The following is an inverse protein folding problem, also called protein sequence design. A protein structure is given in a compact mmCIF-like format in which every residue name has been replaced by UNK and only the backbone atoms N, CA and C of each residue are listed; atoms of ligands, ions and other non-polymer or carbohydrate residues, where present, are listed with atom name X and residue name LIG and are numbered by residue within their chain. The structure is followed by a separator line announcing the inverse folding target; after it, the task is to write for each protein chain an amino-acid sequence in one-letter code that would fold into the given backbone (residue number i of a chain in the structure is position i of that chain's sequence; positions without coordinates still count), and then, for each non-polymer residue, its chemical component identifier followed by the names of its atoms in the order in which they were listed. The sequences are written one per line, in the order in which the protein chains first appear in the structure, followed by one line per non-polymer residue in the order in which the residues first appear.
data_IF_229384743166
#
_entry.id   IF_229384743166
#
_cell.length_a   1.000
_cell.length_b   1.000
_cell.length_c   1.000
_cell.angle_alpha   90.00
_cell.angle_beta   90.00
_cell.angle_gamma   90.00
#
_symmetry.space_group_name_H-M   'P 1'
#
loop_
_entity.id
_entity.type
_entity.pdbx_description
1 polymer ?
#
# COMPACT_ATOMS: atom_id res chain seq x y z
N UNK A 1 12.07 -40.17 -11.62
CA UNK A 1 12.48 -39.19 -10.44
C UNK A 1 13.36 -38.20 -10.54
N UNK A 2 13.23 -37.00 -11.17
CA UNK A 2 13.91 -35.76 -11.46
C UNK A 2 12.69 -34.71 -12.48
N UNK A 3 12.40 -34.52 -12.91
CA UNK A 3 11.83 -33.14 -13.30
C UNK A 3 12.65 -32.16 -12.55
N UNK A 4 13.55 -31.85 -12.28
CA UNK A 4 14.39 -30.63 -12.12
C UNK A 4 13.65 -29.07 -12.34
N UNK A 5 13.15 -28.44 -11.52
CA UNK A 5 12.41 -27.20 -11.53
C UNK A 5 13.47 -26.44 -12.36
N UNK A 6 13.67 -26.31 -13.24
CA UNK A 6 14.57 -25.43 -14.55
C UNK A 6 14.75 -24.11 -13.73
N UNK A 7 13.60 -23.27 -13.53
CA UNK A 7 13.40 -22.09 -13.30
C UNK A 7 12.42 -21.66 -11.53
N UNK A 8 12.88 -21.50 -10.69
CA UNK A 8 12.82 -21.36 -9.52
C UNK A 8 11.55 -20.27 -9.50
N UNK A 9 12.83 -19.07 -10.33
CA UNK A 9 12.94 -17.30 -10.00
C UNK A 9 11.62 -17.28 -11.59
N UNK A 10 11.80 -17.75 -12.20
CA UNK A 10 10.73 -17.37 -13.57
C UNK A 10 9.18 -17.96 -12.92
N UNK A 11 9.04 -18.54 -12.64
CA UNK A 11 7.29 -19.01 -12.04
C UNK A 11 6.86 -17.96 -11.04
N UNK A 12 7.90 -16.78 -10.74
CA UNK A 12 7.40 -15.88 -9.78
C UNK A 12 7.61 -14.44 -10.39
N UNK A 13 7.87 -14.55 -11.64
CA UNK A 13 8.13 -12.81 -12.33
C UNK A 13 6.80 -12.68 -12.38
N UNK A 14 5.26 -13.02 -12.92
CA UNK A 14 4.12 -12.45 -13.07
C UNK A 14 3.80 -12.32 -12.15
N UNK A 15 3.31 -12.84 -10.87
CA UNK A 15 3.36 -12.54 -9.70
C UNK A 15 4.08 -11.22 -9.18
N UNK A 16 5.69 -11.06 -9.03
CA UNK A 16 6.09 -10.11 -9.47
C UNK A 16 6.03 -8.40 -9.98
N UNK A 17 5.49 -8.83 -11.28
CA UNK A 17 5.35 -7.87 -12.36
C UNK A 17 3.86 -7.10 -11.94
N UNK A 18 3.06 -7.92 -11.64
CA UNK A 18 1.55 -7.69 -10.92
C UNK A 18 1.57 -7.06 -9.38
N UNK A 19 2.51 -7.77 -8.53
CA UNK A 19 2.64 -6.99 -7.38
C UNK A 19 3.30 -6.34 -7.34
N UNK A 20 4.39 -6.01 -7.74
CA UNK A 20 4.80 -4.98 -7.91
C UNK A 20 4.64 -2.98 -8.74
N UNK A 21 4.16 -3.16 -9.69
CA UNK A 21 3.40 -2.73 -11.15
C UNK A 21 2.19 -2.20 -10.01
N UNK A 22 1.24 -3.00 -9.36
CA UNK A 22 0.22 -1.89 -8.25
C UNK A 22 0.07 -2.06 -7.05
N UNK A 23 1.39 -2.03 -6.79
CA UNK A 23 1.86 -1.22 -5.31
C UNK A 23 2.38 0.18 -5.58
N UNK A 24 3.39 0.04 -6.71
CA UNK A 24 4.01 1.50 -7.27
C UNK A 24 3.01 2.40 -7.86
N UNK A 25 1.88 1.76 -8.13
CA UNK A 25 0.46 2.34 -9.05
C UNK A 25 -0.51 3.17 -8.09
N UNK A 26 -0.22 2.43 -6.96
CA UNK A 26 -1.41 2.76 -5.90
C UNK A 26 -0.90 3.54 -4.97
N UNK A 27 0.54 3.71 -4.63
CA UNK A 27 1.11 5.04 -3.87
C UNK A 27 0.92 6.11 -4.95
N UNK A 28 1.10 6.19 -6.56
CA UNK A 28 1.22 7.12 -7.41
C UNK A 28 -0.04 7.88 -7.29
N UNK A 29 -1.01 6.94 -7.39
CA UNK A 29 -2.75 7.36 -7.24
C UNK A 29 -3.25 8.12 -6.31
N UNK A 30 -2.45 7.22 -5.12
CA UNK A 30 -2.81 8.13 -3.51
C UNK A 30 -1.90 9.60 -3.96
N UNK A 31 -1.06 9.90 -4.03
CA UNK A 31 -0.37 11.00 -3.74
C UNK A 31 -1.15 12.10 -5.42
N UNK A 32 -1.43 11.54 -6.72
CA UNK A 32 -1.78 12.01 -7.48
C UNK A 32 -3.84 12.65 -7.17
N UNK A 33 -3.87 11.96 -6.63
CA UNK A 33 -5.69 12.11 -5.95
C UNK A 33 -5.47 13.95 -5.05
N UNK A 34 -5.83 14.81 -5.31
CA UNK A 34 -6.11 16.36 -4.92
C UNK A 34 -6.76 15.96 -3.89
N UNK A 35 -7.79 15.11 -3.34
CA UNK A 35 -8.70 14.72 -2.18
C UNK A 35 -8.09 13.99 -0.94
N UNK A 36 -7.19 13.19 -1.24
CA UNK A 36 -6.42 11.91 -0.55
C UNK A 36 -5.98 12.35 0.65
N UNK A 37 -5.32 13.90 0.85
CA UNK A 37 -4.93 14.63 1.94
C UNK A 37 -5.81 15.46 3.08
N UNK A 38 -6.75 15.66 1.92
CA UNK A 38 -7.60 17.32 1.88
C UNK A 38 -9.14 16.70 2.99
N UNK A 39 -9.04 17.29 3.72
CA UNK A 39 -10.27 17.43 5.08
C UNK A 39 -11.42 17.63 4.22
N UNK A 40 -12.22 16.73 4.47
CA UNK A 40 -13.85 16.77 3.77
C UNK A 40 -14.02 16.85 2.01
N UNK A 41 -12.97 16.23 1.69
CA UNK A 41 -12.82 15.58 -0.13
C UNK A 41 -13.62 13.99 0.30
N UNK A 42 -13.65 13.45 -1.04
CA UNK A 42 -14.84 12.27 -1.03
C UNK A 42 -13.73 11.22 -0.76
N UNK A 43 -12.62 11.32 -1.09
CA UNK A 43 -11.25 10.34 -1.08
C UNK A 43 -10.52 10.44 0.35
N UNK A 44 -10.49 11.54 1.02
CA UNK A 44 -9.78 11.65 2.31
C UNK A 44 -9.63 10.75 3.02
N UNK A 45 -7.98 10.28 3.22
CA UNK A 45 -7.68 9.27 3.92
C UNK A 45 -7.87 9.22 5.32
N UNK A 46 -8.71 10.20 6.39
CA UNK A 46 -8.87 10.57 7.80
C UNK A 46 -10.05 9.59 7.77
N UNK A 47 -10.99 9.91 6.75
CA UNK A 47 -12.10 9.16 7.13
C UNK A 47 -12.65 7.57 6.70
N UNK A 48 -11.03 7.24 5.92
CA UNK A 48 -10.71 5.91 5.75
C UNK A 48 -10.84 5.42 7.39
N UNK A 49 -9.53 6.27 7.67
CA UNK A 49 -8.85 5.55 9.04
C UNK A 49 -9.94 5.62 10.37
N UNK A 50 -10.67 6.50 10.19
CA UNK A 50 -12.00 6.44 11.09
C UNK A 50 -12.86 5.00 11.10
N UNK A 51 -12.87 4.74 9.88
CA UNK A 51 -13.60 3.58 9.40
C UNK A 51 -13.11 2.33 10.37
N UNK A 52 -11.76 2.09 9.85
CA UNK A 52 -10.77 1.33 9.63
C UNK A 52 -10.83 0.77 11.33
N UNK A 53 -10.79 2.13 11.64
CA UNK A 53 -10.42 2.23 13.52
C UNK A 53 -11.96 1.58 14.17
N UNK A 54 -13.02 1.89 13.38
CA UNK A 54 -14.19 1.03 13.88
C UNK A 54 -14.23 -0.08 14.05
N UNK A 55 -14.17 -1.23 12.46
CA UNK A 55 -14.16 -2.13 12.28
C UNK A 55 -13.25 -3.04 12.18
N UNK A 56 -11.84 -2.58 12.68
CA UNK A 56 -10.69 -3.80 12.40
C UNK A 56 -10.68 -3.90 13.60
N UNK A 57 -10.04 -5.32 14.12
CA UNK A 57 -9.48 -5.69 15.41
C UNK A 57 -8.42 -4.89 15.95
N UNK A 58 -7.61 -4.64 15.08
CA UNK A 58 -6.26 -4.15 15.09
C UNK A 58 -6.48 -2.12 15.36
N UNK A 59 -8.00 -2.22 15.33
CA UNK A 59 -8.38 -0.40 15.26
C UNK A 59 -7.55 0.84 16.84
N UNK A 60 -7.16 0.22 17.61
CA UNK A 60 -6.62 0.44 18.07
C UNK A 60 -4.95 1.32 18.26
N UNK A 61 -4.44 0.48 16.97
CA UNK A 61 -3.10 1.14 15.94
C UNK A 61 -3.65 2.10 15.84
N UNK A 62 -4.67 2.52 15.00
CA UNK A 62 -4.97 3.27 14.15
C UNK A 62 -5.47 4.77 15.36
N UNK A 63 -6.19 4.71 16.34
CA UNK A 63 -6.06 5.40 17.35
C UNK A 63 -4.77 5.52 17.65
N UNK A 64 -3.99 5.19 17.62
CA UNK A 64 -2.45 5.59 18.54
C UNK A 64 -2.14 6.68 18.27
N UNK A 65 -1.62 6.67 16.80
CA UNK A 65 -1.18 7.78 16.38
C UNK A 65 -1.94 8.23 14.35
N UNK A 66 -2.34 7.67 13.62
CA UNK A 66 -2.68 7.81 12.23
C UNK A 66 -4.21 8.95 12.47
N UNK A 67 -4.47 8.40 13.34
CA UNK A 67 -5.98 9.13 13.39
C UNK A 67 -5.71 10.67 13.64
N UNK A 68 -4.69 10.65 14.72
CA UNK A 68 -4.16 12.53 14.93
C UNK A 68 -3.45 13.35 14.38
N UNK A 69 -2.82 11.99 13.01
CA UNK A 69 -2.02 12.55 11.47
C UNK A 69 -2.22 11.92 10.48
N UNK A 70 -3.66 12.30 10.19
CA UNK A 70 -3.96 11.17 8.86
C UNK A 70 -3.43 11.55 7.82
N UNK A 71 -3.31 13.27 7.19
CA UNK A 71 -2.38 13.20 6.13
C UNK A 71 -0.78 12.77 6.63
N UNK A 72 -0.11 12.91 7.07
CA UNK A 72 1.69 12.54 7.59
C UNK A 72 1.31 10.49 7.48
N UNK A 73 0.09 10.14 7.76
CA UNK A 73 -0.03 8.50 7.74
C UNK A 73 -0.12 8.06 6.07
N UNK A 74 -1.27 9.17 5.41
CA UNK A 74 -1.11 9.05 4.22
C UNK A 74 -0.40 8.74 3.05
N UNK A 75 0.79 10.22 3.36
CA UNK A 75 2.20 10.22 2.95
C UNK A 75 2.78 8.88 3.11
N UNK A 76 2.92 8.83 4.15
CA UNK A 76 4.11 7.39 4.34
C UNK A 76 3.58 6.15 4.00
N UNK A 77 2.06 5.97 4.11
CA UNK A 77 1.64 5.04 3.28
C UNK A 77 1.98 4.72 1.63
N UNK A 78 2.10 5.75 1.00
CA UNK A 78 1.78 6.11 -0.10
C UNK A 78 3.32 5.61 -0.73
N UNK A 79 4.46 6.75 0.12
CA UNK A 79 6.05 6.02 -0.27
C UNK A 79 6.29 4.78 0.52
N UNK A 80 5.59 4.36 0.81
CA UNK A 80 6.11 2.48 1.70
C UNK A 80 5.00 2.14 0.64
N UNK A 81 4.46 1.75 -0.14
CA UNK A 81 3.73 1.20 -1.26
C UNK A 81 4.41 1.36 -1.90
N UNK A 82 4.93 2.34 -3.15
CA UNK A 82 5.85 2.74 -4.03
C UNK A 82 7.27 2.16 -3.82
N UNK A 83 8.09 1.92 -2.27
CA UNK A 83 8.87 1.27 -2.00
C UNK A 83 8.77 -0.13 -1.82
N UNK A 84 7.60 -0.76 -1.59
CA UNK A 84 7.44 -2.37 -1.77
C UNK A 84 7.41 -2.53 -2.95
N UNK A 85 6.67 -1.84 -3.91
CA UNK A 85 6.32 -2.08 -5.26
C UNK A 85 7.95 -2.05 -5.91
N UNK A 86 8.40 -1.26 -6.06
CA UNK A 86 9.97 -1.57 -6.33
C UNK A 86 10.80 -2.40 -6.34
N UNK A 87 11.01 -2.95 -4.80
CA UNK A 87 11.74 -3.33 -4.18
C UNK A 87 11.21 -5.23 -4.93
N UNK A 88 9.83 -5.06 -5.23
CA UNK A 88 9.35 -6.43 -5.42
C UNK A 88 9.74 -6.47 -7.01
N UNK A 89 9.82 -5.56 -7.81
CA UNK A 89 9.90 -5.53 -9.14
C UNK A 89 11.86 -5.66 -9.21
N UNK A 90 12.20 -5.21 -8.32
CA UNK A 90 13.75 -5.92 -8.29
C UNK A 90 14.21 -7.29 -7.43
N UNK A 91 13.05 -7.71 -7.15
CA UNK A 91 13.29 -9.13 -6.32
C UNK A 91 13.79 -9.14 -5.17
N UNK A 92 13.69 -8.51 -4.13
CA UNK A 92 14.24 -8.08 -3.01
C UNK A 92 12.61 -8.28 -1.64
#
# INVERSE_FOLDING_TARGET
MAEESRFPGLGLLPLRAFLGVTFVYAGIQKLSDPGFLHRGSRSYIGDQLHGFASHTPGGFLLRAFPLHHPAFAGVTVAFVEIAIGLLVLLGL
#
